data_IF_059905627610
#
_entry.id   IF_059905627610
#
_cell.length_a   1.000
_cell.length_b   1.000
_cell.length_c   1.000
_cell.angle_alpha   90.00
_cell.angle_beta   90.00
_cell.angle_gamma   90.00
#
_symmetry.space_group_name_H-M   'P 1'
#
loop_
_entity.id
_entity.type
_entity.pdbx_description
1 polymer ?
#
# COMPACT_ATOMS: atom_id res chain seq x y z
N UNK A 1 18.82 -1.16 -23.22
CA UNK A 1 19.53 -1.60 -21.79
C UNK A 1 18.37 -1.00 -20.63
N UNK A 2 18.14 -1.73 -20.10
CA UNK A 2 17.32 -0.77 -19.13
C UNK A 2 17.99 -0.20 -17.86
N UNK A 3 19.28 -0.06 -17.65
CA UNK A 3 20.00 0.56 -16.77
C UNK A 3 19.48 -0.24 -15.38
N UNK A 4 19.30 -1.25 -15.08
CA UNK A 4 18.92 -1.98 -13.56
C UNK A 4 19.70 -3.46 -13.63
N UNK A 5 19.94 -3.72 -12.69
CA UNK A 5 21.02 -4.86 -12.67
C UNK A 5 20.01 -6.31 -12.76
N UNK A 6 18.52 -6.13 -13.00
CA UNK A 6 17.87 -6.75 -13.58
C UNK A 6 16.56 -6.38 -13.73
N UNK A 7 15.57 -6.30 -15.19
CA UNK A 7 16.16 -7.37 -15.75
C UNK A 7 16.53 -6.70 -17.04
N UNK A 8 17.46 -7.69 -17.63
CA UNK A 8 18.88 -6.27 -18.54
C UNK A 8 18.31 -6.32 -20.22
N UNK A 9 16.87 -7.29 -19.99
CA UNK A 9 15.91 -7.04 -21.19
C UNK A 9 14.41 -7.23 -21.10
N UNK A 10 13.63 -6.30 -21.49
CA UNK A 10 12.29 -6.88 -20.85
C UNK A 10 11.48 -5.32 -20.16
N UNK A 11 10.35 -5.18 -19.97
CA UNK A 11 9.38 -4.58 -19.01
C UNK A 11 9.09 -5.21 -18.15
N UNK A 12 9.20 -5.28 -16.66
CA UNK A 12 8.49 -5.69 -15.41
C UNK A 12 7.00 -5.40 -15.48
N UNK A 13 6.03 -6.72 -14.79
CA UNK A 13 4.47 -6.19 -14.86
C UNK A 13 4.57 -5.03 -13.97
N UNK A 14 5.23 -5.67 -12.81
CA UNK A 14 5.17 -4.70 -11.75
C UNK A 14 7.24 -4.50 -11.06
N UNK A 15 6.98 -3.24 -10.39
CA UNK A 15 8.45 -3.01 -9.70
C UNK A 15 9.03 -4.01 -8.90
N UNK A 16 8.30 -4.47 -7.68
CA UNK A 16 8.30 -5.02 -6.68
C UNK A 16 8.18 -6.52 -7.00
N UNK A 17 8.08 -7.45 -7.75
CA UNK A 17 7.90 -8.56 -8.45
C UNK A 17 8.67 -9.17 -9.35
N UNK A 18 9.46 -9.93 -9.80
CA UNK A 18 10.17 -10.65 -10.57
C UNK A 18 9.48 -11.05 -11.74
N UNK A 19 8.46 -10.47 -11.86
CA UNK A 19 7.16 -11.03 -13.57
C UNK A 19 7.65 -10.05 -14.63
N UNK A 20 7.95 -10.68 -15.84
CA UNK A 20 8.09 -10.01 -17.08
C UNK A 20 7.00 -10.06 -17.73
N UNK A 21 6.81 -8.76 -18.68
CA UNK A 21 6.06 -9.08 -19.66
C UNK A 21 5.77 -9.93 -20.98
N UNK A 22 7.17 -10.27 -21.06
CA UNK A 22 7.25 -11.10 -21.77
C UNK A 22 6.81 -12.94 -21.62
N UNK A 23 6.50 -12.76 -20.10
CA UNK A 23 5.98 -14.66 -19.37
C UNK A 23 4.56 -14.72 -20.05
N UNK A 24 4.27 -13.16 -19.78
CA UNK A 24 2.28 -13.17 -20.41
C UNK A 24 2.34 -13.39 -22.02
N UNK A 25 3.16 -13.03 -22.37
CA UNK A 25 3.19 -12.91 -24.10
C UNK A 25 3.82 -14.81 -24.41
N UNK A 26 4.45 -15.19 -23.70
CA UNK A 26 4.93 -16.70 -23.38
C UNK A 26 3.67 -17.31 -23.37
N UNK A 27 2.82 -17.41 -21.98
CA UNK A 27 1.72 -17.89 -21.82
C UNK A 27 0.81 -18.33 -22.75
N UNK A 28 0.61 -17.28 -23.09
CA UNK A 28 0.03 -17.03 -24.41
C UNK A 28 -0.39 -18.11 -25.47
N UNK A 29 0.91 -18.21 -26.14
CA UNK A 29 1.65 -18.91 -27.24
C UNK A 29 1.76 -20.63 -26.06
N UNK A 30 1.84 -21.07 -24.68
CA UNK A 30 1.33 -22.24 -24.27
C UNK A 30 -0.17 -22.36 -23.92
N UNK A 31 -1.21 -21.84 -24.86
CA UNK A 31 -2.80 -21.59 -24.30
C UNK A 31 -3.00 -21.29 -23.19
N UNK A 32 -2.10 -20.12 -22.68
CA UNK A 32 -3.22 -19.67 -21.77
C UNK A 32 -4.55 -18.67 -22.47
N UNK A 33 -5.84 -18.51 -21.86
CA UNK A 33 -6.62 -17.80 -22.62
C UNK A 33 -7.72 -17.25 -21.77
N UNK A 34 -7.08 -17.31 -20.54
CA UNK A 34 -8.11 -15.96 -19.78
C UNK A 34 -7.24 -15.18 -18.55
N UNK A 35 -7.21 -14.02 -18.08
CA UNK A 35 -6.59 -13.19 -17.58
C UNK A 35 -6.38 -13.87 -16.04
N UNK A 36 -7.17 -14.56 -15.67
CA UNK A 36 -7.58 -15.46 -14.36
C UNK A 36 -6.00 -16.60 -14.62
N UNK A 37 -6.00 -17.18 -15.45
CA UNK A 37 -5.10 -18.29 -15.94
C UNK A 37 -3.44 -17.66 -15.84
N UNK A 38 -3.38 -16.60 -16.11
CA UNK A 38 -1.85 -15.86 -16.23
C UNK A 38 -2.07 -15.41 -14.68
N UNK A 39 -2.98 -14.49 -14.32
CA UNK A 39 -2.35 -13.97 -12.43
C UNK A 39 -2.60 -14.77 -11.43
N UNK A 40 -3.35 -16.10 -11.58
CA UNK A 40 -3.56 -16.61 -10.51
C UNK A 40 -2.85 -18.14 -10.72
N UNK A 41 -2.41 -18.82 -11.37
CA UNK A 41 -1.64 -20.00 -11.66
C UNK A 41 0.05 -20.01 -12.35
N UNK A 42 -0.10 -18.95 -13.58
CA UNK A 42 1.69 -19.03 -13.93
C UNK A 42 2.30 -18.05 -13.09
N UNK A 43 1.82 -16.69 -12.80
CA UNK A 43 2.58 -15.92 -12.27
C UNK A 43 2.06 -15.86 -10.76
N UNK A 44 1.32 -16.45 -10.29
CA UNK A 44 0.72 -17.00 -8.93
C UNK A 44 0.63 -15.61 -7.85
N UNK A 45 0.81 -14.34 -8.43
CA UNK A 45 0.28 -12.95 -8.15
C UNK A 45 -0.10 -12.97 -7.40
N UNK A 46 -1.62 -13.18 -7.48
CA UNK A 46 -2.95 -13.34 -6.94
C UNK A 46 -2.83 -13.84 -5.76
N UNK A 47 -2.21 -15.37 -5.86
CA UNK A 47 -1.81 -15.34 -3.77
C UNK A 47 -0.98 -14.46 -3.00
N UNK A 48 0.06 -13.68 -3.63
CA UNK A 48 0.93 -13.50 -3.38
C UNK A 48 0.75 -11.99 -2.34
N UNK A 49 0.33 -11.54 -3.70
CA UNK A 49 -0.20 -10.06 -2.94
C UNK A 49 -1.48 -9.58 -4.00
N UNK A 50 -2.35 -9.64 -3.71
CA UNK A 50 -3.95 -8.89 -4.08
C UNK A 50 -3.97 -7.38 -4.69
N UNK A 51 -2.87 -6.57 -4.16
CA UNK A 51 -2.71 -5.47 -4.69
C UNK A 51 -2.40 -5.16 -5.32
N UNK A 52 -0.52 -5.75 -5.64
CA UNK A 52 0.07 -6.13 -7.06
C UNK A 52 -0.43 -6.87 -8.14
N UNK A 53 -1.40 -8.07 -7.80
CA UNK A 53 -2.00 -8.59 -8.88
C UNK A 53 -3.46 -7.67 -9.46
N UNK A 54 -3.80 -6.41 -8.44
CA UNK A 54 -4.54 -5.90 -9.12
C UNK A 54 -4.28 -4.97 -10.15
N UNK A 55 -2.99 -4.13 -9.93
CA UNK A 55 -2.11 -3.06 -10.41
C UNK A 55 -1.60 -3.85 -11.77
N UNK A 56 -1.01 -4.41 -11.83
CA UNK A 56 -0.85 -5.32 -13.15
C UNK A 56 -1.83 -6.08 -13.98
N UNK A 57 -3.41 -6.22 -13.69
CA UNK A 57 -4.24 -6.64 -14.45
C UNK A 57 -4.29 -6.23 -15.59
N UNK A 58 -4.34 -4.66 -15.91
CA UNK A 58 -4.92 -3.92 -17.16
C UNK A 58 -4.05 -4.28 -17.96
N UNK A 59 -2.30 -4.20 -17.30
CA UNK A 59 -0.84 -4.44 -18.62
C UNK A 59 -1.33 -6.16 -18.96
N UNK A 60 -1.81 -6.88 -17.89
CA UNK A 60 -1.69 -8.14 -18.24
C UNK A 60 -2.98 -8.68 -19.54
N UNK A 61 -4.42 -7.74 -19.24
CA UNK A 61 -5.49 -8.02 -20.44
C UNK A 61 -4.97 -7.34 -21.48
N UNK A 62 -4.13 -6.34 -21.44
CA UNK A 62 -3.35 -5.37 -22.79
C UNK A 62 -2.57 -6.20 -23.23
N UNK A 63 -1.61 -7.11 -22.65
CA UNK A 63 -0.66 -8.03 -23.27
C UNK A 63 -1.60 -8.99 -24.31
N UNK A 64 -2.53 -9.54 -23.49
CA UNK A 64 -3.33 -11.04 -23.69
C UNK A 64 -4.28 -10.59 -25.35
N UNK A 65 -5.08 -9.45 -25.12
CA UNK A 65 -5.54 -9.00 -25.74
C UNK A 65 -5.09 -8.46 -27.41
N UNK A 66 -3.67 -8.18 -27.23
CA UNK A 66 -2.80 -7.66 -28.68
C UNK A 66 -2.69 -9.53 -28.92
N UNK A 67 -2.51 -9.92 -28.19
CA UNK A 67 -2.21 -11.69 -28.89
C UNK A 67 -3.15 -12.52 -29.33
N UNK A 68 -4.27 -12.81 -28.29
CA UNK A 68 -5.33 -13.64 -28.82
C UNK A 68 -6.12 -12.58 -29.45
N UNK A 69 -6.28 -11.20 -30.02
CA UNK A 69 -6.83 -10.62 -30.71
C UNK A 69 -8.40 -10.11 -30.14
N UNK A 70 -8.60 -9.74 -28.81
CA UNK A 70 -9.57 -9.87 -27.91
C UNK A 70 -10.53 -8.02 -28.67
N UNK A 71 -11.69 -8.59 -28.27
CA UNK A 71 -12.51 -7.05 -28.78
C UNK A 71 -12.04 -6.32 -27.41
N UNK A 72 -12.36 -4.94 -27.58
CA UNK A 72 -12.54 -4.48 -26.14
C UNK A 72 -13.56 -4.53 -25.58
N UNK A 73 -14.86 -5.07 -25.87
CA UNK A 73 -15.73 -5.80 -24.98
C UNK A 73 -15.34 -7.32 -24.25
N UNK A 74 -14.96 -7.59 -24.97
CA UNK A 74 -13.93 -8.95 -23.99
C UNK A 74 -12.72 -8.45 -23.13
N UNK A 75 -12.08 -7.71 -23.15
CA UNK A 75 -10.97 -7.16 -22.48
C UNK A 75 -11.39 -6.38 -21.16
N UNK A 76 -12.53 -6.50 -21.51
CA UNK A 76 -13.69 -5.57 -20.18
C UNK A 76 -13.29 -6.97 -19.31
N UNK A 77 -14.92 -8.17 -19.92
CA UNK A 77 -15.03 -8.63 -19.31
C UNK A 77 -13.92 -9.34 -18.79
N UNK A 78 -13.12 -9.87 -19.02
CA UNK A 78 -11.61 -10.60 -18.45
C UNK A 78 -11.20 -9.85 -17.62
N UNK A 79 -11.27 -8.70 -17.32
CA UNK A 79 -10.61 -7.72 -16.75
C UNK A 79 -11.49 -7.61 -15.05
N UNK A 80 -12.94 -7.70 -15.47
CA UNK A 80 -13.89 -7.76 -14.59
C UNK A 80 -13.88 -8.89 -13.96
N UNK A 81 -13.76 -9.94 -14.45
CA UNK A 81 -13.91 -11.45 -13.82
C UNK A 81 -12.77 -11.41 -13.10
N UNK A 82 -11.21 -11.35 -13.62
CA UNK A 82 -10.16 -11.20 -12.69
C UNK A 82 -9.96 -10.20 -11.81
N UNK A 83 -10.62 -9.38 -11.70
CA UNK A 83 -10.75 -8.40 -10.75
C UNK A 83 -11.97 -9.15 -9.54
N UNK A 84 -13.06 -9.68 -10.19
CA UNK A 84 -13.93 -10.20 -9.42
C UNK A 84 -13.59 -11.42 -8.55
N UNK A 85 -12.67 -12.11 -9.24
CA UNK A 85 -12.00 -13.31 -8.69
C UNK A 85 -10.70 -12.87 -7.36
N UNK A 86 -9.93 -12.09 -7.85
CA UNK A 86 -8.99 -11.69 -6.71
C UNK A 86 -9.83 -10.79 -5.76
N UNK A 87 -10.91 -9.84 -5.77
CA UNK A 87 -11.23 -9.37 -4.30
C UNK A 87 -12.60 -10.08 -4.05
N UNK A 88 -12.71 -11.52 -4.36
CA UNK A 88 -13.93 -12.10 -3.54
C UNK A 88 -13.23 -14.13 -3.31
N UNK A 89 -12.50 -14.31 -4.13
CA UNK A 89 -11.88 -16.02 -4.14
C UNK A 89 -10.53 -15.88 -3.48
N UNK A 90 -9.40 -14.92 -3.64
CA UNK A 90 -8.71 -14.42 -2.76
C UNK A 90 -8.57 -14.00 -1.55
N UNK A 91 -9.87 -13.84 -1.30
CA UNK A 91 -10.18 -13.30 0.58
C UNK A 91 -9.61 -11.53 0.23
N UNK A 92 -9.64 -10.65 -0.50
CA UNK A 92 -8.81 -9.20 -0.02
C UNK A 92 -10.64 -8.44 0.73
N UNK A 93 -11.56 -9.04 -0.08
CA UNK A 93 -12.99 -8.39 0.54
C UNK A 93 -13.27 -9.45 1.92
N UNK A 94 -13.06 -10.44 2.18
CA UNK A 94 -12.71 -11.21 3.08
C UNK A 94 -11.85 -10.36 4.65
N UNK A 95 -10.70 -10.23 4.35
CA UNK A 95 -9.48 -9.19 4.78
C UNK A 95 -9.71 -7.77 5.22
N UNK A 96 -10.47 -7.43 4.40
CA UNK A 96 -11.18 -5.96 4.56
C UNK A 96 -12.70 -5.91 5.65
N UNK A 97 -13.31 -7.15 5.71
CA UNK A 97 -14.35 -7.57 6.56
C UNK A 97 -14.23 -7.95 7.71
N UNK A 98 -12.86 -8.71 7.85
CA UNK A 98 -12.12 -8.99 8.74
C UNK A 98 -11.60 -7.92 10.05
N UNK A 99 -11.14 -6.82 9.46
CA UNK A 99 -10.68 -5.85 9.73
C UNK A 99 -11.70 -4.78 9.95
N UNK A 100 -12.88 -4.61 9.45
CA UNK A 100 -14.15 -3.53 9.54
C UNK A 100 -14.47 -4.32 11.22
N UNK A 101 -14.67 -5.55 11.40
CA UNK A 101 -14.91 -5.91 12.55
C UNK A 101 -14.36 -5.50 13.88
N UNK A 102 -13.20 -6.21 13.79
CA UNK A 102 -11.96 -4.73 15.00
C UNK A 102 -12.73 -3.48 15.19
N UNK A 103 -13.38 -3.77 15.57
CA UNK A 103 -14.56 -2.79 16.31
C UNK A 103 -13.17 -0.99 16.77
N UNK A 104 -13.17 -0.36 15.37
CA UNK A 104 -12.65 0.93 15.03
C UNK A 104 -13.96 1.86 15.97
N UNK A 105 -13.56 1.71 17.11
CA UNK A 105 -14.03 3.29 17.80
C UNK A 105 -13.31 4.55 17.73
N UNK A 106 -13.21 4.69 16.54
CA UNK A 106 -12.40 6.10 15.93
C UNK A 106 -13.97 6.78 15.85
N UNK A 107 -13.57 8.23 16.04
CA UNK A 107 -14.68 9.18 15.97
C UNK A 107 -14.23 9.47 14.11
N UNK A 108 -15.20 10.13 13.00
CA UNK A 108 -15.00 10.51 12.13
C UNK A 108 -13.88 11.38 11.69
N UNK A 109 -13.82 12.16 12.27
CA UNK A 109 -12.58 13.10 12.36
C UNK A 109 -11.51 12.31 12.51
N UNK A 110 -11.37 11.20 13.34
CA UNK A 110 -9.95 10.45 13.73
C UNK A 110 -9.71 9.25 12.27
N UNK A 111 -10.96 8.85 11.71
CA UNK A 111 -10.71 8.13 10.53
C UNK A 111 -10.43 9.23 9.29
N UNK A 112 -10.68 10.49 9.43
CA UNK A 112 -10.29 11.24 8.56
C UNK A 112 -9.07 11.50 8.37
N UNK A 113 -8.05 12.11 9.75
CA UNK A 113 -6.34 12.20 10.20
C UNK A 113 -6.07 10.98 9.65
N UNK A 114 -6.64 10.07 10.27
CA UNK A 114 -6.01 8.56 9.65
C UNK A 114 -5.73 8.75 8.51
N UNK A 115 -6.97 8.43 7.85
CA UNK A 115 -6.83 8.44 5.75
C UNK A 115 -5.83 9.45 5.15
N UNK A 116 -5.86 10.93 5.90
CA UNK A 116 -5.04 11.73 5.13
C UNK A 116 -3.91 11.75 5.29
N UNK A 117 -3.47 10.59 6.80
CA UNK A 117 -1.76 10.49 7.06
C UNK A 117 -1.59 9.22 6.27
N UNK A 118 -2.43 8.15 6.02
CA UNK A 118 -2.42 7.30 4.98
C UNK A 118 -1.60 7.45 3.89
N UNK A 119 -2.48 8.79 3.21
CA UNK A 119 -2.67 8.84 1.74
C UNK A 119 -1.18 10.17 1.47
N UNK A 120 -0.58 10.49 2.67
CA UNK A 120 0.65 11.08 2.66
C UNK A 120 2.12 10.30 2.20
N UNK A 121 1.94 9.07 3.38
CA UNK A 121 2.81 8.21 3.12
C UNK A 121 2.57 7.21 1.68
N UNK A 122 1.47 7.14 1.49
CA UNK A 122 1.05 6.50 -0.29
C UNK A 122 0.85 7.95 -1.03
N UNK A 123 2.10 8.14 -1.83
CA UNK A 123 2.37 9.36 -2.54
C UNK A 123 1.69 8.72 -3.93
N UNK A 124 2.29 7.30 -4.25
CA UNK A 124 1.36 6.53 -5.55
C UNK A 124 0.04 6.25 -5.65
N UNK A 125 -0.76 6.49 -4.25
CA UNK A 125 -1.75 5.83 -4.53
C UNK A 125 -2.20 4.43 -4.59
N UNK A 126 -1.24 3.83 -4.03
CA UNK A 126 -1.52 2.28 -4.25
C UNK A 126 -2.60 1.48 -3.45
N UNK A 127 -2.71 2.69 -1.89
CA UNK A 127 -3.66 1.53 -1.77
C UNK A 127 -2.63 1.15 -0.16
N UNK A 128 -1.67 1.27 -0.31
CA UNK A 128 -0.91 0.36 0.50
C UNK A 128 0.65 0.92 0.92
N UNK A 129 0.88 0.77 1.81
CA UNK A 129 2.35 1.70 2.39
C UNK A 129 3.21 0.68 2.24
N UNK A 130 4.30 0.81 1.34
CA UNK A 130 5.55 -0.40 1.54
C UNK A 130 7.06 0.45 2.45
N UNK A 131 7.62 -0.20 2.53
CA UNK A 131 8.87 -0.07 3.06
C UNK A 131 9.68 0.96 2.70
N UNK A 132 9.57 1.00 1.43
CA UNK A 132 10.08 2.18 0.31
C UNK A 132 9.32 3.72 0.59
N UNK A 133 8.07 3.03 0.65
CA UNK A 133 7.56 4.78 0.49
C UNK A 133 7.57 5.26 2.28
N UNK A 134 8.12 4.64 3.05
CA UNK A 134 8.10 4.83 4.21
C UNK A 134 9.67 5.36 4.34
N UNK A 135 10.48 4.69 3.57
CA UNK A 135 12.28 5.34 3.66
C UNK A 135 11.97 6.70 2.63
N UNK A 136 10.92 6.71 2.12
CA UNK A 136 11.23 7.70 0.66
C UNK A 136 10.47 8.77 1.68
N UNK A 137 9.64 9.05 2.39
CA UNK A 137 8.63 9.48 3.30
C UNK A 137 9.59 10.45 4.61
N UNK A 138 10.60 9.46 5.04
CA UNK A 138 11.58 10.02 5.95
C UNK A 138 12.65 10.90 5.52
N UNK A 139 13.10 10.20 4.16
CA UNK A 139 14.16 11.12 3.36
C UNK A 139 13.57 12.53 2.92
N UNK A 140 12.58 12.64 2.46
CA UNK A 140 11.97 13.71 2.09
C UNK A 140 11.40 15.28 3.52
N UNK A 141 11.32 14.35 4.57
CA UNK A 141 11.41 15.56 5.83
C UNK A 141 12.88 15.28 6.68
N UNK A 142 14.10 15.33 5.75
CA UNK A 142 15.11 15.56 6.16
C UNK A 142 15.78 14.23 7.60
N UNK A 143 14.96 13.52 7.40
CA UNK A 143 15.31 12.14 8.87
C UNK A 143 15.83 11.17 8.07
N UNK A 144 17.15 10.62 8.73
CA UNK A 144 17.40 8.82 8.28
C UNK A 144 17.24 8.29 9.29
N UNK A 145 15.89 7.42 8.88
CA UNK A 145 16.00 6.32 10.08
C UNK A 145 16.56 5.30 9.85
N UNK A 146 17.34 3.95 10.65
CA UNK A 146 17.74 3.31 10.50
C UNK A 146 16.80 2.11 9.81
N UNK A 147 17.62 1.33 8.93
CA UNK A 147 16.88 0.36 8.08
C UNK A 147 16.46 -0.88 8.98
N UNK A 148 17.07 -1.51 9.59
CA UNK A 148 16.55 -2.09 10.84
C UNK A 148 15.46 -1.98 11.69
N UNK A 149 15.38 -0.42 12.22
CA UNK A 149 14.26 0.00 12.83
C UNK A 149 13.35 0.41 12.24
N UNK A 150 13.11 0.32 10.72
CA UNK A 150 12.18 0.62 9.96
C UNK A 150 11.37 -0.91 9.65
N UNK A 151 12.35 -1.72 9.27
CA UNK A 151 11.92 -2.93 9.13
C UNK A 151 11.34 -3.75 10.55
N UNK A 152 11.70 -3.50 12.07
CA UNK A 152 11.30 -3.63 13.27
C UNK A 152 9.61 -2.85 13.51
N UNK A 153 9.21 -1.74 12.89
CA UNK A 153 8.68 -0.78 13.39
C UNK A 153 7.52 -1.27 12.07
N UNK A 154 7.51 -1.55 10.79
CA UNK A 154 6.56 -2.17 9.76
C UNK A 154 6.26 -3.55 9.79
N UNK A 155 7.10 -4.28 11.02
CA UNK A 155 6.80 -5.25 11.11
C UNK A 155 5.97 -5.81 12.34
N UNK A 156 5.77 -4.75 13.55
CA UNK A 156 4.58 -4.60 14.05
C UNK A 156 3.63 -4.33 13.91
N UNK A 157 3.26 -3.68 13.17
CA UNK A 157 1.61 -3.21 12.54
C UNK A 157 1.65 -3.60 11.16
N UNK A 158 2.05 -4.62 10.19
CA UNK A 158 1.53 -5.82 9.52
C UNK A 158 1.35 -6.97 10.15
N UNK A 159 0.37 -6.85 10.02
CA UNK A 159 -0.36 -8.37 10.97
C UNK A 159 -1.10 -9.11 9.99
N UNK A 160 -0.75 -9.14 8.58
CA UNK A 160 -0.80 -10.35 7.89
C UNK A 160 0.84 -10.54 7.11
N UNK A 161 1.71 -10.25 7.58
CA UNK A 161 2.80 -9.94 7.08
C UNK A 161 3.43 -10.45 5.57
N UNK A 162 2.24 -9.90 4.78
CA UNK A 162 2.67 -9.44 3.27
C UNK A 162 3.88 -7.89 3.33
N UNK A 163 4.42 -7.32 4.14
CA UNK A 163 5.67 -6.45 4.18
C UNK A 163 4.71 -4.96 3.46
N UNK A 164 3.92 -5.04 3.08
CA UNK A 164 3.04 -3.72 3.35
C UNK A 164 1.41 -3.40 4.34
N UNK A 165 1.51 -2.31 4.60
CA UNK A 165 0.70 -1.68 5.61
C UNK A 165 -0.58 -1.10 4.48
N UNK A 166 -1.45 -1.66 4.80
CA UNK A 166 -3.05 -1.20 4.38
C UNK A 166 -3.30 -0.36 5.26
N UNK A 167 -4.88 0.43 4.38
CA UNK A 167 -5.42 1.12 5.24
C UNK A 167 -6.17 0.89 6.15
N UNK A 168 -6.75 -0.50 5.85
CA UNK A 168 -7.60 -1.12 7.22
C UNK A 168 -6.48 -1.53 8.20
N UNK A 169 -5.47 -1.90 8.03
CA UNK A 169 -4.39 -2.35 9.57
C UNK A 169 -4.22 -0.80 9.47
N UNK A 170 -3.75 0.00 9.08
CA UNK A 170 -3.50 1.43 9.59
C UNK A 170 -4.91 2.54 10.35
N UNK A 171 -5.88 2.07 10.15
CA UNK A 171 -6.88 2.43 10.84
C UNK A 171 -6.86 1.69 12.29
N UNK A 172 -6.52 -0.20 12.31
CA UNK A 172 -6.55 -0.38 13.64
C UNK A 172 -5.27 -0.12 14.57
N UNK A 173 -4.23 0.37 14.01
CA UNK A 173 -2.96 0.59 14.58
C UNK A 173 -3.28 2.13 15.27
N UNK A 174 -4.07 3.08 13.92
CA UNK A 174 -4.76 4.40 15.51
C UNK A 174 -5.91 4.12 16.05
N UNK A 175 -6.76 3.43 16.19
CA UNK A 175 -7.85 2.60 17.32
C UNK A 175 -7.58 2.02 17.98
N UNK A 176 -6.37 1.22 18.09
CA UNK A 176 -5.12 0.44 19.26
C UNK A 176 -4.59 1.66 20.20
N UNK A 177 -4.45 3.00 19.72
CA UNK A 177 -3.86 3.70 20.69
C UNK A 177 -4.60 4.80 21.41
N UNK A 178 -5.99 4.50 21.29
CA UNK A 178 -6.98 5.07 22.02
C UNK A 178 -7.85 4.26 22.45
N UNK A 179 -7.65 3.12 22.61
CA UNK A 179 -8.30 1.70 23.65
C UNK A 179 -6.98 1.26 24.70
N UNK A 180 -6.12 2.62 24.94
CA UNK A 180 -4.89 2.27 25.74
C UNK A 180 -4.29 0.72 25.72
N UNK A 181 -4.39 -0.46 24.78
CA UNK A 181 -4.18 -1.26 24.56
C UNK A 181 -3.12 -1.62 24.17
N UNK A 182 -2.76 -0.48 22.93
CA UNK A 182 -1.17 -0.51 22.34
C UNK A 182 -0.56 1.10 22.78
N UNK A 183 -0.65 1.19 23.95
CA UNK A 183 0.29 2.60 24.56
C UNK A 183 1.16 2.66 23.59
N UNK A 184 2.29 1.76 23.21
CA UNK A 184 3.42 1.53 22.27
C UNK A 184 3.69 0.91 21.19
N UNK A 185 2.76 1.74 20.32
CA UNK A 185 2.96 1.68 18.56
C UNK A 185 4.03 2.56 18.15
N UNK A 186 5.14 2.37 17.63
CA UNK A 186 6.39 3.10 17.73
C UNK A 186 6.42 3.82 16.47
N UNK A 187 5.44 3.37 15.44
CA UNK A 187 5.33 3.97 13.82
C UNK A 187 4.57 4.69 13.98
N UNK A 188 3.62 4.56 15.05
CA UNK A 188 2.79 5.92 15.05
C UNK A 188 3.07 7.53 15.63
N UNK A 189 4.06 7.63 16.87
CA UNK A 189 5.05 8.05 17.31
C UNK A 189 6.12 8.54 17.10
N UNK A 190 6.65 7.82 16.18
CA UNK A 190 7.63 8.58 15.05
C UNK A 190 6.67 9.19 14.06
N UNK A 191 5.61 9.06 13.08
CA UNK A 191 5.00 9.36 12.45
C UNK A 191 4.42 11.15 13.03
N UNK A 192 3.69 10.88 14.20
CA UNK A 192 3.66 12.09 14.62
C UNK A 192 4.38 13.33 15.51
N UNK A 193 5.59 12.43 15.92
CA UNK A 193 6.23 13.03 16.04
C UNK A 193 7.47 14.09 15.07
N UNK A 194 7.33 13.57 14.05
CA UNK A 194 7.52 14.34 12.77
C UNK A 194 6.79 15.09 12.23
N UNK A 195 5.56 14.85 12.18
CA UNK A 195 4.64 16.16 11.81
C UNK A 195 4.91 17.74 12.91
N UNK A 196 5.58 17.31 14.17
CA UNK A 196 5.85 18.59 15.33
C UNK A 196 6.69 19.37 14.87
N UNK A 197 7.73 18.66 13.86
CA UNK A 197 9.44 19.33 13.37
C UNK A 197 8.55 20.31 12.12
N UNK A 198 7.50 20.20 11.67
CA UNK A 198 6.97 21.70 11.68
C UNK A 198 7.13 22.82 12.01
N UNK A 199 7.89 24.25 12.34
CA UNK A 199 7.18 25.15 12.49
C UNK A 199 5.95 25.62 12.32
N UNK A 200 4.75 25.50 12.54
CA UNK A 200 3.79 26.43 12.97
C UNK A 200 4.19 27.55 13.40
N UNK A 201 3.83 28.70 12.72
CA UNK A 201 3.74 29.83 13.00
C UNK A 201 3.69 30.41 14.72
N UNK A 202 4.39 30.11 15.48
CA UNK A 202 4.65 30.67 17.01
C UNK A 202 3.74 31.71 17.04
N UNK A 203 2.24 31.71 16.99
CA UNK A 203 1.23 33.08 17.66
C UNK A 203 1.88 33.92 18.26
N UNK A 204 2.22 35.10 18.74
CA UNK A 204 3.55 35.00 20.09
C UNK A 204 2.01 34.99 20.97
N UNK A 205 2.52 34.20 21.65
CA UNK A 205 2.20 34.20 23.38
C UNK A 205 2.61 35.46 23.62
N UNK A 206 1.79 36.72 23.81
CA UNK A 206 2.32 38.02 24.64
C UNK A 206 1.93 37.74 26.18
N UNK A 207 3.18 37.30 26.42
CA UNK A 207 2.77 37.45 27.79
C UNK A 207 2.55 38.61 28.13
N UNK A 208 1.71 38.85 29.29
CA UNK A 208 1.30 40.37 29.43
C UNK A 208 2.25 40.04 31.06
N UNK A 209 2.86 40.30 31.58
CA UNK A 209 4.09 40.28 32.77
C UNK A 209 2.99 40.82 33.52
N UNK A 210 2.50 40.83 34.72
CA UNK A 210 1.41 41.70 35.54
C UNK A 210 3.03 42.09 36.68
N UNK A 211 3.41 43.29 36.51
CA UNK A 211 4.21 43.82 36.99
C UNK A 211 3.53 44.93 38.09
N UNK A 212 2.97 44.13 38.79
CA UNK A 212 2.45 44.71 40.62
C UNK A 212 3.66 44.79 41.08
N UNK A 213 2.98 46.90 42.01
CA UNK A 213 3.99 47.24 43.32
C UNK A 213 5.25 47.89 42.79
N UNK A 214 5.78 48.85 43.38
CA UNK A 214 5.19 49.88 44.43
C UNK A 214 6.19 51.03 43.33
#
# INVERSE_FOLDING_TARGET
MTGKRWPIVGHRLHEEFPYLEAEVRYAVREYACTAIDIIARRLRLAFLNTYAAHEVLENVVRIMGEELKWSKAECRRQLEEAQTFINREMGQDARMQSVSDVALNLTKEEMQAAKDRFNQLDQERKGHITVNDIRRHFREHGNKIDERLLHELLNEVDLNKNGELELAEFFQLYSGIKQGQIAQNRLVRYLDEMQVEQPSSVSAVTVNRSGGGV
#
